data_IF_393295739065
#
_entry.id   IF_393295739065
#
_cell.length_a   1.000
_cell.length_b   1.000
_cell.length_c   1.000
_cell.angle_alpha   90.00
_cell.angle_beta   90.00
_cell.angle_gamma   90.00
#
_symmetry.space_group_name_H-M   'P 1'
#
loop_
_entity.id
_entity.type
_entity.pdbx_description
1 polymer ?
#
# COMPACT_ATOMS: atom_id res chain seq x y z
N UNK A 1 16.67 3.55 -4.00
CA UNK A 1 16.63 2.82 -5.54
C UNK A 1 14.92 2.21 -5.63
N UNK A 2 14.33 1.95 -6.60
CA UNK A 2 13.20 1.23 -6.96
C UNK A 2 13.04 0.16 -7.08
N UNK A 3 12.15 -0.68 -6.03
CA UNK A 3 12.56 -2.16 -6.07
C UNK A 3 11.65 -3.26 -6.27
N UNK A 4 9.94 -2.33 -5.89
CA UNK A 4 8.82 -2.66 -6.25
C UNK A 4 7.85 -2.47 -7.40
N UNK A 5 7.82 -3.19 -8.33
CA UNK A 5 7.06 -3.10 -9.92
C UNK A 5 6.48 -3.69 -10.08
N UNK A 6 5.48 -2.57 -10.89
CA UNK A 6 4.47 -4.31 -11.85
C UNK A 6 3.10 -4.15 -10.99
N UNK A 7 1.99 -3.94 -11.71
CA UNK A 7 0.51 -4.24 -11.33
C UNK A 7 0.19 -6.21 -11.32
N UNK A 8 0.11 -6.33 -10.12
CA UNK A 8 -0.73 -7.82 -9.74
C UNK A 8 -2.28 -7.92 -8.75
N UNK A 9 -2.84 -8.70 -9.48
CA UNK A 9 -4.76 -8.76 -9.05
C UNK A 9 -4.98 -9.96 -8.66
N UNK A 10 -4.20 -10.54 -7.17
CA UNK A 10 -4.93 -11.22 -6.66
C UNK A 10 -6.39 -11.28 -5.66
N UNK A 11 -7.30 -12.39 -5.72
CA UNK A 11 -8.21 -12.33 -4.55
C UNK A 11 -8.14 -12.17 -3.19
N UNK A 12 -8.78 -11.32 -2.47
CA UNK A 12 -8.57 -11.40 -0.99
C UNK A 12 -9.44 -12.93 -0.77
N UNK A 13 -8.62 -14.17 0.14
CA UNK A 13 -9.08 -15.27 0.53
C UNK A 13 -9.42 -14.96 1.87
N UNK A 14 -10.22 -16.17 2.54
CA UNK A 14 -11.08 -16.07 3.70
C UNK A 14 -9.87 -15.85 4.76
N UNK A 15 -10.12 -14.81 5.66
CA UNK A 15 -9.13 -14.12 6.34
C UNK A 15 -9.15 -12.86 6.61
N UNK A 16 -9.37 -12.50 5.19
CA UNK A 16 -9.05 -10.75 4.89
C UNK A 16 -7.20 -11.19 4.30
N UNK A 17 -7.08 -12.72 4.02
CA UNK A 17 -5.34 -12.55 3.59
C UNK A 17 -5.40 -12.22 1.64
N UNK A 18 -4.25 -11.57 1.67
CA UNK A 18 -3.70 -11.43 0.12
C UNK A 18 -2.23 -11.84 0.02
N UNK A 19 -2.29 -12.63 -0.78
CA UNK A 19 -0.77 -13.00 -1.27
C UNK A 19 -0.02 -12.05 -1.87
N UNK A 20 1.37 -11.44 -1.29
CA UNK A 20 1.75 -10.92 -2.24
C UNK A 20 2.80 -11.68 -3.25
N UNK A 21 2.56 -11.01 -4.35
CA UNK A 21 3.35 -11.80 -5.17
C UNK A 21 4.72 -11.42 -5.43
N UNK A 22 5.68 -13.34 -5.50
CA UNK A 22 6.68 -13.53 -5.38
C UNK A 22 7.66 -12.38 -6.24
N UNK A 23 7.49 -11.73 -6.92
CA UNK A 23 8.19 -10.80 -7.69
C UNK A 23 8.37 -9.43 -6.81
N UNK A 24 7.25 -9.13 -5.76
CA UNK A 24 7.16 -8.25 -5.05
C UNK A 24 8.02 -8.38 -3.93
N UNK A 25 7.72 -9.53 -3.43
CA UNK A 25 7.90 -10.47 -1.96
C UNK A 25 9.68 -10.88 -1.41
N UNK A 26 10.28 -10.91 -3.10
CA UNK A 26 11.59 -11.04 -3.18
C UNK A 26 12.34 -9.73 -2.57
N UNK A 27 11.50 -8.95 -2.64
CA UNK A 27 12.40 -7.42 -2.41
C UNK A 27 11.89 -7.35 -0.30
N UNK A 28 10.94 -8.07 0.26
CA UNK A 28 11.06 -7.88 1.52
C UNK A 28 11.63 -8.42 2.29
N UNK A 29 12.58 -7.67 3.17
CA UNK A 29 13.36 -8.52 4.06
C UNK A 29 13.04 -9.15 5.38
N UNK A 30 13.04 -10.12 5.57
CA UNK A 30 12.42 -10.60 6.51
C UNK A 30 10.88 -11.30 6.24
N UNK A 31 10.41 -11.37 7.53
CA UNK A 31 9.15 -12.26 7.38
C UNK A 31 8.08 -11.34 7.90
N UNK A 32 7.91 -9.83 8.33
CA UNK A 32 6.95 -9.30 8.48
C UNK A 32 6.75 -7.88 7.78
N UNK A 33 5.94 -7.24 7.41
CA UNK A 33 5.46 -5.68 6.66
C UNK A 33 4.93 -4.95 7.67
N UNK A 34 4.79 -3.46 7.48
CA UNK A 34 3.64 -2.79 8.05
C UNK A 34 3.14 -2.37 6.58
N UNK A 35 1.45 -2.37 7.40
CA UNK A 35 0.22 -2.14 6.79
C UNK A 35 -0.32 -0.42 7.14
N UNK A 36 -0.21 0.29 6.65
CA UNK A 36 -0.66 1.53 7.40
C UNK A 36 -2.25 2.08 6.40
N UNK A 37 -2.58 3.03 6.23
CA UNK A 37 -3.64 3.74 5.38
C UNK A 37 -3.07 4.85 4.58
N UNK A 38 -3.20 4.19 3.51
CA UNK A 38 -2.49 5.18 2.28
C UNK A 38 -3.19 6.12 1.88
N UNK A 39 -2.84 7.06 0.99
CA UNK A 39 -3.32 8.45 -0.03
C UNK A 39 -4.31 8.03 -0.70
N UNK A 40 -5.58 8.46 -1.42
CA UNK A 40 -6.32 7.40 -1.98
C UNK A 40 -7.33 6.63 -1.82
N UNK A 41 -7.22 6.27 -0.87
CA UNK A 41 -8.04 5.03 -0.17
C UNK A 41 -7.65 3.69 -0.41
N UNK A 42 -6.21 3.33 -0.84
CA UNK A 42 -5.52 2.12 -0.72
C UNK A 42 -4.55 2.01 0.72
N UNK A 43 -4.16 0.69 0.73
CA UNK A 43 -3.18 0.44 2.33
C UNK A 43 -1.87 0.44 1.51
N UNK A 44 -1.53 1.27 2.20
CA UNK A 44 0.42 1.00 2.21
C UNK A 44 0.76 -0.49 2.42
N UNK A 45 2.09 -0.64 1.78
CA UNK A 45 2.87 -1.80 2.31
C UNK A 45 4.04 -1.32 2.49
N UNK A 46 4.55 -1.71 3.64
CA UNK A 46 6.27 -1.30 3.52
C UNK A 46 6.92 -2.32 4.13
N UNK A 47 8.16 -2.70 3.22
CA UNK A 47 9.06 -3.54 4.43
C UNK A 47 8.99 -3.13 5.70
N UNK A 48 9.50 -3.58 6.76
CA UNK A 48 9.38 -3.18 8.03
C UNK A 48 11.10 -2.18 8.43
N UNK A 49 11.89 -2.89 7.61
CA UNK A 49 13.30 -2.07 8.17
C UNK A 49 13.07 -0.78 7.37
N UNK A 50 12.53 -0.75 6.24
CA UNK A 50 12.47 0.74 5.54
C UNK A 50 11.21 1.81 6.50
N UNK A 51 10.48 1.15 6.74
CA UNK A 51 9.00 1.75 7.53
C UNK A 51 9.39 3.15 7.90
N UNK A 52 10.04 3.51 8.85
CA UNK A 52 10.29 4.74 9.56
C UNK A 52 10.71 5.81 8.74
N UNK A 53 11.71 5.61 7.66
CA UNK A 53 12.52 6.32 6.96
C UNK A 53 11.45 6.48 5.67
N UNK A 54 10.85 5.83 4.92
CA UNK A 54 10.11 6.30 3.64
C UNK A 54 8.52 7.25 4.50
N UNK A 55 8.31 6.30 5.80
CA UNK A 55 6.99 7.33 6.38
C UNK A 55 7.08 8.39 6.48
N UNK A 56 8.43 8.60 7.37
CA UNK A 56 9.18 10.40 7.30
C UNK A 56 9.34 11.29 6.21
N UNK A 57 9.67 10.63 5.45
CA UNK A 57 10.23 10.69 3.79
C UNK A 57 8.67 11.94 3.21
N UNK A 58 7.52 10.74 3.65
CA UNK A 58 6.32 11.45 2.73
C UNK A 58 5.79 12.40 3.65
N UNK A 59 6.08 12.16 5.18
CA UNK A 59 5.27 13.20 5.78
C UNK A 59 6.15 14.60 5.88
N UNK A 60 7.59 14.31 5.78
CA UNK A 60 8.38 15.53 4.84
C UNK A 60 8.04 16.57 4.02
N UNK A 61 7.40 15.63 3.03
CA UNK A 61 7.30 16.00 1.47
C UNK A 61 6.27 17.46 1.30
N UNK A 62 5.46 17.35 2.97
CA UNK A 62 4.41 18.43 2.99
C UNK A 62 5.05 19.98 3.36
N UNK A 63 4.56 21.15 2.62
CA UNK A 63 5.09 22.56 3.53
C UNK A 63 4.76 23.10 4.98
N UNK A 64 3.80 22.65 4.80
CA UNK A 64 3.51 23.46 6.94
C UNK A 64 3.23 22.70 7.53
N UNK A 65 3.27 23.01 8.81
CA UNK A 65 3.20 22.30 9.94
C UNK A 65 2.15 21.69 10.51
N UNK A 66 1.26 21.90 10.25
CA UNK A 66 -0.16 21.84 10.79
C UNK A 66 -0.37 20.71 9.73
N UNK A 67 0.14 20.40 8.16
CA UNK A 67 0.02 19.48 7.61
C UNK A 67 0.88 18.09 8.03
N UNK A 68 2.35 18.32 8.21
CA UNK A 68 3.13 17.53 8.91
C UNK A 68 2.67 17.38 9.59
N UNK A 69 1.91 17.61 11.25
CA UNK A 69 1.32 16.79 12.22
C UNK A 69 0.15 16.28 11.74
N UNK A 70 -0.88 16.77 10.78
CA UNK A 70 -1.82 15.99 10.93
C UNK A 70 -1.66 14.75 10.11
N UNK A 71 -0.61 14.68 9.02
CA UNK A 71 -0.32 13.46 8.12
C UNK A 71 0.62 12.16 9.23
N UNK A 72 1.59 12.47 10.00
CA UNK A 72 2.05 12.20 11.20
C UNK A 72 0.98 11.39 12.20
N UNK A 73 -0.21 11.83 12.43
CA UNK A 73 -1.11 11.56 13.24
C UNK A 73 -2.01 9.83 12.08
N UNK A 74 -1.96 10.47 11.26
CA UNK A 74 -3.23 9.58 10.01
C UNK A 74 -2.34 8.33 9.40
N UNK A 75 -0.75 8.41 9.44
CA UNK A 75 0.17 7.39 8.67
C UNK A 75 -0.12 6.63 10.29
N UNK A 76 0.70 7.04 11.19
CA UNK A 76 1.32 6.29 12.76
C UNK A 76 0.03 5.52 13.42
N UNK A 77 -0.81 6.27 13.30
CA UNK A 77 -2.11 5.75 14.01
C UNK A 77 -2.51 4.53 13.44
N UNK A 78 -2.73 4.54 11.94
CA UNK A 78 -3.18 3.28 11.27
C UNK A 78 -2.37 2.33 10.68
N UNK A 79 -0.80 2.33 11.22
CA UNK A 79 0.16 0.90 10.81
C UNK A 79 0.10 0.20 12.25
N UNK A 80 0.33 -0.89 11.37
CA UNK A 80 0.55 -2.22 11.96
C UNK A 80 1.45 -2.71 11.40
N UNK A 81 2.25 -4.00 12.31
CA UNK A 81 2.90 -4.62 11.65
C UNK A 81 2.06 -6.09 11.71
N UNK A 82 2.48 -6.59 10.40
CA UNK A 82 1.68 -7.83 9.98
C UNK A 82 2.86 -8.71 9.02
N UNK A 83 2.65 -10.43 9.87
CA UNK A 83 3.52 -11.42 9.08
C UNK A 83 3.05 -11.78 8.48
N UNK A 84 3.98 -12.02 7.14
CA UNK A 84 4.21 -13.35 6.44
C UNK A 84 3.60 -14.74 6.26
N UNK A 85 2.71 -15.11 5.96
CA UNK A 85 2.83 -16.32 6.53
C UNK A 85 3.97 -17.33 5.40
N UNK A 86 3.55 -18.80 5.92
CA UNK A 86 4.17 -19.55 4.65
C UNK A 86 4.07 -19.53 3.46
N UNK A 87 2.88 -19.20 3.20
CA UNK A 87 2.32 -19.10 1.75
C UNK A 87 2.17 -17.35 0.88
N UNK A 88 3.18 -16.62 1.44
CA UNK A 88 3.25 -15.56 1.17
C UNK A 88 2.04 -14.67 1.51
N UNK A 89 1.35 -14.93 2.31
CA UNK A 89 0.15 -14.10 2.17
C UNK A 89 0.16 -13.28 3.67
N UNK A 90 -0.67 -12.19 3.52
CA UNK A 90 -1.13 -11.20 4.63
C UNK A 90 -1.66 -10.88 5.02
N UNK A 91 -2.51 -10.78 6.68
CA UNK A 91 -3.95 -10.48 6.74
C UNK A 91 -3.94 -8.78 6.60
N UNK A 92 -4.70 -8.58 6.31
CA UNK A 92 -5.44 -6.89 6.17
C UNK A 92 -5.83 -6.74 7.56
N UNK A 93 -6.19 -5.79 8.05
CA UNK A 93 -6.98 -5.35 9.18
C UNK A 93 -8.05 -5.05 9.00
N UNK A 94 -9.19 -5.62 9.40
CA UNK A 94 -10.35 -5.34 8.93
C UNK A 94 -10.72 -3.44 9.04
N UNK A 95 -9.90 -2.66 9.98
CA UNK A 95 -10.23 -1.36 9.88
C UNK A 95 -9.79 -0.84 8.82
N UNK A 96 -8.35 -1.33 7.95
CA UNK A 96 -7.71 -1.25 6.94
C UNK A 96 -8.19 -1.67 5.56
N UNK A 97 -9.13 -2.93 5.66
CA UNK A 97 -10.13 -3.26 4.46
C UNK A 97 -11.32 -2.24 4.56
N UNK A 98 -11.67 -2.31 5.16
CA UNK A 98 -13.01 -1.06 5.28
C UNK A 98 -12.72 0.63 4.50
N UNK A 99 -11.49 1.04 5.10
CA UNK A 99 -10.87 2.04 4.57
C UNK A 99 -10.84 2.21 2.43
N UNK A 100 -9.94 1.03 2.69
CA UNK A 100 -9.21 0.97 1.32
C UNK A 100 -10.87 0.25 0.40
N UNK A 101 -12.29 -0.23 0.88
CA UNK A 101 -13.38 -0.29 0.28
C UNK A 101 -13.07 -1.90 -0.46
N UNK A 102 -11.72 -2.43 0.31
CA UNK A 102 -11.29 -3.76 -0.47
C UNK A 102 -12.51 -4.96 -0.40
N UNK A 103 -13.03 -5.28 -1.54
CA UNK A 103 -14.20 -5.96 -1.43
C UNK A 103 -13.54 -7.70 -1.97
N UNK A 104 -13.23 -8.22 -3.23
CA UNK A 104 -13.05 -9.35 -3.36
C UNK A 104 -11.64 -9.23 -3.91
N UNK A 105 -12.09 -8.54 -5.07
CA UNK A 105 -10.78 -9.00 -5.97
C UNK A 105 -9.59 -7.27 -5.76
N UNK A 106 -8.52 -7.66 -5.91
CA UNK A 106 -7.37 -6.43 -5.09
C UNK A 106 -6.74 -6.41 -6.24
N UNK A 107 -6.10 -4.87 -6.61
CA UNK A 107 -5.09 -4.85 -7.27
C UNK A 107 -3.80 -4.36 -6.55
N UNK A 108 -2.52 -5.40 -6.36
CA UNK A 108 -1.56 -5.08 -5.53
C UNK A 108 -0.48 -4.33 -6.41
N UNK A 109 0.17 -3.68 -6.08
CA UNK A 109 1.29 -2.49 -7.04
C UNK A 109 1.62 -2.27 -6.55
N UNK A 110 3.31 -2.61 -7.31
CA UNK A 110 4.89 -1.88 -6.74
C UNK A 110 4.79 -0.68 -7.33
N UNK A 111 5.22 0.13 -6.37
CA UNK A 111 5.54 1.66 -6.48
C UNK A 111 6.28 2.39 -6.05
N UNK A 112 7.87 1.77 -6.21
CA UNK A 112 9.29 1.95 -6.27
C UNK A 112 9.74 1.75 -4.91
N UNK A 113 8.92 2.02 -4.28
CA UNK A 113 10.07 2.30 -2.56
C UNK A 113 8.87 1.57 -1.24
N UNK A 114 7.58 1.03 -1.98
CA UNK A 114 6.48 0.60 -1.16
C UNK A 114 5.89 -0.29 -1.86
N UNK A 115 4.80 -1.17 -1.54
CA UNK A 115 3.65 -1.93 -2.23
C UNK A 115 2.44 -0.93 -1.89
N UNK A 116 1.26 -0.99 -2.87
CA UNK A 116 -0.17 -0.26 -2.42
C UNK A 116 -1.07 -1.64 -2.84
N UNK A 117 -1.95 -1.79 -1.80
CA UNK A 117 -2.95 -2.55 -2.28
C UNK A 117 -4.41 -1.80 -2.33
N UNK A 118 -4.76 -1.95 -3.38
CA UNK A 118 -6.09 -1.16 -3.41
C UNK A 118 -7.58 -2.15 -4.05
N UNK A 119 -8.64 -2.14 -3.51
CA UNK A 119 -9.73 -2.52 -4.30
C UNK A 119 -9.39 -2.91 -6.18
N UNK A 120 -9.92 -3.63 -6.85
CA UNK A 120 -9.66 -3.59 -8.35
C UNK A 120 -10.13 -2.83 -8.59
N UNK A 121 -11.16 -2.36 -8.86
CA UNK A 121 -12.57 -1.29 -9.21
C UNK A 121 -12.12 0.04 -8.99
N UNK A 122 -11.74 0.15 -7.74
CA UNK A 122 -10.82 1.46 -7.42
C UNK A 122 -10.17 1.67 -7.96
N UNK A 123 -8.70 0.90 -8.20
CA UNK A 123 -7.94 1.31 -8.67
C UNK A 123 -8.39 1.59 -10.13
N UNK A 124 -9.35 0.71 -11.17
CA UNK A 124 -9.33 0.91 -12.35
C UNK A 124 -9.69 2.25 -12.69
N UNK A 125 -11.03 2.80 -11.93
CA UNK A 125 -11.48 4.03 -12.02
C UNK A 125 -10.02 5.15 -11.80
N UNK A 126 -9.32 4.86 -10.57
CA UNK A 126 -7.67 5.95 -10.16
C UNK A 126 -7.62 5.87 -11.44
N UNK A 127 -7.10 5.11 -12.51
CA UNK A 127 -5.87 4.76 -13.30
C UNK A 127 -6.12 5.56 -14.57
N UNK A 128 -8.05 5.03 -14.93
CA UNK A 128 -8.49 5.78 -15.93
C UNK A 128 -8.36 7.53 -15.82
N UNK A 129 -8.81 7.63 -14.54
CA UNK A 129 -9.25 9.00 -14.34
C UNK A 129 -7.43 9.91 -14.39
N UNK A 130 -6.51 9.57 -14.31
CA UNK A 130 -4.92 10.06 -14.11
C UNK A 130 -4.47 9.64 -15.54
N UNK A 131 -4.68 8.64 -16.38
CA UNK A 131 -4.53 8.56 -17.57
C UNK A 131 -4.76 9.58 -18.09
N UNK A 132 -5.96 9.70 -18.07
CA UNK A 132 -6.77 11.17 -18.94
C UNK A 132 -5.83 12.36 -19.20
N UNK A 133 -5.65 12.08 -17.89
CA UNK A 133 -4.58 13.56 -17.55
C UNK A 133 -2.81 13.74 -18.19
N UNK A 134 -2.43 12.31 -17.82
CA UNK A 134 -1.07 12.43 -18.29
C UNK A 134 -1.57 12.50 -19.93
N UNK A 135 -1.61 11.72 -20.30
CA UNK A 135 -2.17 11.43 -22.07
C UNK A 135 -1.99 12.72 -22.57
N UNK A 136 -3.07 14.08 -21.88
CA UNK A 136 -3.51 15.04 -22.16
C UNK A 136 -2.11 16.39 -22.37
N UNK A 137 -0.94 15.22 -21.17
CA UNK A 137 -0.13 16.55 -21.23
C UNK A 137 0.94 15.80 -21.62
N UNK A 138 1.04 14.75 -22.54
CA UNK A 138 2.06 13.81 -23.09
C UNK A 138 2.39 14.54 -24.29
#
# INVERSE_FOLDING_TARGET
>A
MSRFLGEYSPNITEGSRIALPKKLRKYIRGDEVILAKGFDRCVYVYDKEDWTNLAQKRIESRQDQTHIEALERYLYTSATEAPIDAQGRVVIPGNLQDYAGINKRTAVLGVGDHIEVWDYKTWQEYLEKVSGGLTATA
#
